data_IF_041381988846
#
_entry.id   IF_041381988846
#
_cell.length_a   1.000
_cell.length_b   1.000
_cell.length_c   1.000
_cell.angle_alpha   90.00
_cell.angle_beta   90.00
_cell.angle_gamma   90.00
#
_symmetry.space_group_name_H-M   'P 1'
#
loop_
_entity.id
_entity.type
_entity.pdbx_description
1 polymer ?
#
# COMPACT_ATOMS: atom_id res chain seq x y z
N UNK A 1 -15.38 3.07 -5.53
CA UNK A 1 -14.52 4.52 -5.13
C UNK A 1 -13.28 4.16 -5.52
N UNK A 2 -12.22 5.44 -5.61
CA UNK A 2 -11.15 5.52 -5.50
C UNK A 2 -10.40 5.90 -4.07
N UNK A 3 -9.60 4.30 -3.66
CA UNK A 3 -9.34 5.09 -2.28
C UNK A 3 -7.78 5.06 -2.10
N UNK A 4 -7.15 5.87 -1.13
CA UNK A 4 -5.92 6.30 -1.01
C UNK A 4 -5.62 5.92 0.01
N UNK A 5 -4.17 5.25 0.29
CA UNK A 5 -3.36 4.80 1.87
C UNK A 5 -2.06 5.24 1.64
N UNK A 6 -1.39 6.19 2.49
CA UNK A 6 0.09 6.33 2.32
C UNK A 6 0.90 5.71 3.52
N UNK A 7 1.55 4.24 3.37
CA UNK A 7 2.64 3.71 4.24
C UNK A 7 3.75 4.84 4.63
N UNK A 8 4.70 4.58 5.45
CA UNK A 8 5.80 5.02 5.91
C UNK A 8 6.27 3.98 5.98
N UNK A 9 7.81 3.59 6.29
CA UNK A 9 8.22 2.47 6.19
C UNK A 9 9.84 2.91 7.15
N UNK A 10 10.61 3.00 7.68
CA UNK A 10 11.87 3.21 8.29
C UNK A 10 12.72 3.00 7.38
N UNK A 11 12.60 2.78 5.91
CA UNK A 11 14.17 2.88 5.11
C UNK A 11 13.41 2.90 3.78
N UNK A 12 13.96 3.38 2.45
CA UNK A 12 13.47 3.69 1.17
C UNK A 12 13.85 2.06 0.58
N UNK A 13 14.61 1.29 0.97
CA UNK A 13 14.95 -0.31 0.31
C UNK A 13 13.59 -0.98 0.83
N UNK A 14 13.17 -0.87 2.18
CA UNK A 14 12.23 -1.37 2.15
C UNK A 14 10.41 -0.98 1.92
N UNK A 15 10.63 0.31 2.01
CA UNK A 15 9.43 1.22 1.20
C UNK A 15 9.81 0.65 -0.44
N UNK A 16 10.63 0.31 -1.00
CA UNK A 16 10.92 -0.33 -2.88
C UNK A 16 10.54 -1.54 -2.66
N UNK A 17 10.97 -2.04 -1.27
CA UNK A 17 10.53 -3.81 -1.51
C UNK A 17 9.00 -4.24 -1.18
N UNK A 18 8.45 -3.56 -0.36
CA UNK A 18 6.79 -3.68 -0.50
C UNK A 18 6.13 -2.87 -1.54
N UNK A 19 6.93 -1.81 -2.22
CA UNK A 19 6.08 -1.61 -3.59
C UNK A 19 6.32 -2.53 -4.46
N UNK A 20 6.97 -3.24 -4.98
CA UNK A 20 7.22 -4.21 -5.93
C UNK A 20 6.36 -5.19 -5.50
N UNK A 21 6.02 -5.63 -4.03
CA UNK A 21 5.36 -6.69 -3.70
C UNK A 21 4.03 -6.83 -4.13
N UNK A 22 3.67 -5.53 -3.66
CA UNK A 22 2.38 -4.54 -3.82
C UNK A 22 2.35 -4.84 -5.81
N UNK A 23 3.13 -4.45 -6.52
CA UNK A 23 2.70 -4.57 -7.97
C UNK A 23 2.95 -5.69 -8.51
N UNK A 24 4.15 -6.58 -7.61
CA UNK A 24 4.27 -7.99 -8.32
C UNK A 24 2.58 -8.99 -8.02
N UNK A 25 1.70 -8.32 -7.09
CA UNK A 25 0.94 -9.12 -6.89
C UNK A 25 -0.08 -9.43 -8.11
N UNK A 26 -0.08 -9.04 -9.41
CA UNK A 26 -0.99 -8.77 -9.98
C UNK A 26 -2.40 -8.77 -10.02
N UNK A 27 -2.97 -7.81 -8.93
CA UNK A 27 -3.99 -6.80 -8.93
C UNK A 27 -4.26 -5.77 -9.39
N UNK A 28 -5.03 -5.99 -10.73
CA UNK A 28 -5.14 -4.63 -11.61
C UNK A 28 -5.79 -3.69 -11.08
N UNK A 29 -6.56 -3.71 -9.85
CA UNK A 29 -7.07 -2.51 -9.34
C UNK A 29 -6.22 -2.42 -7.69
N UNK A 30 -4.90 -2.41 -7.47
CA UNK A 30 -4.54 -1.90 -6.73
C UNK A 30 -2.94 -1.22 -7.42
N UNK A 31 -2.55 0.11 -7.21
CA UNK A 31 -1.09 0.61 -7.55
C UNK A 31 -0.69 0.92 -6.17
N UNK A 32 0.89 0.62 -6.25
CA UNK A 32 1.42 1.15 -4.85
C UNK A 32 2.77 1.98 -5.91
N UNK A 33 2.84 3.34 -5.62
CA UNK A 33 3.98 4.10 -6.08
C UNK A 33 4.58 4.90 -4.74
N UNK A 34 5.93 5.34 -4.98
CA UNK A 34 6.73 6.00 -3.68
C UNK A 34 6.05 7.85 -4.09
N UNK A 35 5.90 7.95 -2.50
CA UNK A 35 5.12 9.15 -2.22
C UNK A 35 6.38 10.19 -1.50
N UNK A 36 6.88 11.71 -1.85
CA UNK A 36 7.19 12.49 -0.76
C UNK A 36 8.33 12.43 -0.38
N UNK A 37 9.37 11.26 -0.89
CA UNK A 37 10.50 10.99 0.23
C UNK A 37 10.56 9.29 -0.47
N UNK A 38 12.57 8.54 -0.22
CA UNK A 38 12.19 7.30 -0.70
C UNK A 38 11.69 6.70 0.26
N UNK A 39 11.15 6.96 1.55
CA UNK A 39 10.25 6.22 2.70
C UNK A 39 8.66 6.00 2.69
N UNK A 40 8.12 6.49 1.95
CA UNK A 40 6.55 6.55 1.75
C UNK A 40 6.02 6.20 0.43
N UNK A 41 4.93 4.95 0.74
CA UNK A 41 4.72 4.35 -0.62
C UNK A 41 2.90 5.18 -0.56
N UNK A 42 2.50 5.80 -1.53
CA UNK A 42 1.08 5.65 -1.49
C UNK A 42 0.64 4.40 -2.45
N UNK A 43 -0.29 3.54 -1.87
CA UNK A 43 -1.35 2.64 -2.53
C UNK A 43 -2.46 3.41 -2.76
N UNK A 44 -3.07 2.98 -3.74
CA UNK A 44 -4.17 3.33 -4.55
C UNK A 44 -4.92 2.48 -5.34
N UNK A 45 -6.01 1.75 -4.45
CA UNK A 45 -6.74 0.94 -5.37
C UNK A 45 -8.47 1.20 -5.41
N UNK A 46 -9.29 0.73 -5.77
CA UNK A 46 -10.68 0.67 -6.48
C UNK A 46 -11.39 -0.34 -5.93
N UNK A 47 -12.60 0.23 -4.89
CA UNK A 47 -13.46 -1.04 -4.73
C UNK A 47 -14.98 -1.06 -5.32
N UNK A 48 -15.73 -2.07 -5.20
CA UNK A 48 -16.95 -1.65 -5.65
C UNK A 48 -18.10 -1.78 -4.59
N UNK A 49 -18.53 -0.84 -4.46
CA UNK A 49 -19.58 -0.28 -3.19
C UNK A 49 -20.24 -0.98 -2.58
N UNK A 50 -20.03 -2.47 -2.20
CA UNK A 50 -20.86 -3.48 -1.53
C UNK A 50 -20.16 -4.36 -0.71
N UNK A 51 -19.73 -3.30 0.54
CA UNK A 51 -19.08 -4.01 1.77
C UNK A 51 -17.87 -3.90 2.44
N UNK A 52 -17.72 -4.24 3.78
CA UNK A 52 -16.42 -4.24 4.42
C UNK A 52 -14.99 -4.24 3.62
N UNK A 53 -14.25 -3.17 3.14
CA UNK A 53 -13.34 -3.19 2.52
C UNK A 53 -11.66 -4.02 3.21
N UNK A 54 -11.51 -5.33 2.90
CA UNK A 54 -11.00 -6.19 3.21
C UNK A 54 -9.85 -6.23 2.74
N UNK A 55 -9.52 -5.42 1.58
CA UNK A 55 -8.04 -4.67 0.97
C UNK A 55 -7.83 -3.49 1.53
N UNK A 56 -8.00 -3.13 2.49
CA UNK A 56 -7.30 -2.05 3.29
C UNK A 56 -6.65 -3.16 4.34
N UNK A 57 -7.29 -3.81 5.20
CA UNK A 57 -6.87 -5.00 6.03
C UNK A 57 -5.42 -5.68 5.74
N UNK A 58 -5.55 -6.19 4.42
CA UNK A 58 -4.65 -7.38 3.32
C UNK A 58 -3.70 -6.03 3.18
N UNK A 59 -3.66 -4.64 3.30
CA UNK A 59 -2.82 -3.73 2.93
C UNK A 59 -1.63 -3.61 4.25
N UNK A 60 -2.75 -3.39 5.53
CA UNK A 60 -2.16 -3.01 6.73
C UNK A 60 -1.60 -4.13 7.20
N UNK A 61 -1.63 -5.49 6.90
CA UNK A 61 -1.20 -6.50 7.37
C UNK A 61 0.28 -7.17 6.48
N UNK A 62 0.30 -6.40 5.15
CA UNK A 62 1.59 -6.54 4.39
C UNK A 62 2.51 -5.39 4.57
N UNK A 63 1.75 -4.15 4.75
CA UNK A 63 2.78 -3.04 5.59
C UNK A 63 3.37 -3.29 6.90
N UNK A 64 3.11 -4.20 7.69
CA UNK A 64 3.15 -4.48 8.98
C UNK A 64 4.10 -5.58 8.90
N UNK A 65 4.35 -6.07 7.87
CA UNK A 65 5.26 -7.25 7.21
C UNK A 65 6.75 -6.58 7.12
N UNK A 66 6.61 -5.45 6.58
CA UNK A 66 7.93 -4.54 6.05
C UNK A 66 7.83 -3.87 7.10
N UNK A 67 7.60 -3.75 8.27
CA UNK A 67 7.95 -2.49 9.84
C UNK A 67 7.18 -1.37 9.18
N UNK A 68 6.19 -1.00 8.21
CA UNK A 68 5.76 -0.21 7.97
C UNK A 68 3.91 0.02 8.43
N UNK A 69 3.96 1.51 8.48
CA UNK A 69 2.48 1.97 9.42
C UNK A 69 2.17 3.16 8.33
N UNK A 70 0.71 2.67 8.61
CA UNK A 70 -0.55 3.55 8.00
C UNK A 70 0.26 5.08 8.75
N UNK A 71 0.02 5.85 8.21
CA UNK A 71 0.38 7.52 7.70
C UNK A 71 -0.85 8.47 7.72
N UNK A 72 -1.15 8.38 6.34
CA UNK A 72 -2.91 8.99 6.54
C UNK A 72 -3.77 7.98 5.12
#
# INVERSE_FOLDING_TARGET
MQNQIIYQFPSGQIANRFLNDVNAEQRPHIKAKLYRGSVKVQVTYHYSDTGFDSTSAELDDLARRYDGEEVS
#
